data_IF_210740526322
#
_entry.id   IF_210740526322
#
_cell.length_a   1.000
_cell.length_b   1.000
_cell.length_c   1.000
_cell.angle_alpha   90.00
_cell.angle_beta   90.00
_cell.angle_gamma   90.00
#
_symmetry.space_group_name_H-M   'P 1'
#
loop_
_entity.id
_entity.type
_entity.pdbx_description
1 polymer ?
#
# COMPACT_ATOMS: atom_id res chain seq x y z
N UNK A 1 -5.97 -17.60 -49.38
CA UNK A 1 -5.36 -16.29 -48.43
C UNK A 1 -5.38 -16.46 -46.71
N UNK A 2 -3.71 -16.07 -46.56
CA UNK A 2 -3.38 -16.65 -45.02
C UNK A 2 -3.54 -15.18 -44.45
N UNK A 3 -4.32 -14.82 -43.36
CA UNK A 3 -4.57 -13.82 -42.92
C UNK A 3 -3.37 -13.64 -42.13
N UNK A 4 -2.68 -12.02 -42.32
CA UNK A 4 -1.44 -12.10 -41.11
C UNK A 4 -2.02 -11.75 -40.18
N UNK A 5 -1.83 -12.34 -38.37
CA UNK A 5 -2.07 -11.83 -37.32
C UNK A 5 -2.00 -10.40 -37.29
N UNK A 6 -2.95 -9.65 -36.92
CA UNK A 6 -2.26 -8.33 -36.61
C UNK A 6 -1.92 -8.42 -35.04
N UNK A 7 -0.80 -7.51 -35.11
CA UNK A 7 -0.30 -7.48 -34.03
C UNK A 7 -0.77 -6.72 -33.09
N UNK A 8 -1.46 -7.69 -32.01
CA UNK A 8 -1.52 -6.52 -31.14
C UNK A 8 -1.22 -5.69 -30.38
N UNK A 9 -1.89 -4.38 -30.04
CA UNK A 9 -0.88 -3.65 -29.43
C UNK A 9 -0.88 -3.91 -28.03
N UNK A 10 0.86 -3.73 -27.26
CA UNK A 10 1.30 -3.81 -26.12
C UNK A 10 0.74 -3.73 -25.16
N UNK A 11 -0.07 -2.33 -25.10
CA UNK A 11 -0.47 -1.47 -24.16
C UNK A 11 -2.05 -1.94 -23.69
N UNK A 12 -2.48 -2.65 -24.98
CA UNK A 12 -4.05 -3.65 -24.76
C UNK A 12 -3.98 -4.57 -24.21
N UNK A 13 -2.90 -5.41 -24.43
CA UNK A 13 -2.59 -6.91 -23.55
C UNK A 13 -2.03 -6.66 -22.41
N UNK A 14 -1.52 -5.03 -21.83
CA UNK A 14 -1.20 -5.15 -20.25
C UNK A 14 -2.65 -4.72 -19.80
N UNK A 15 -3.27 -3.71 -20.41
CA UNK A 15 -4.50 -3.60 -20.17
C UNK A 15 -5.48 -4.55 -19.64
N UNK A 16 -5.60 -5.26 -20.70
CA UNK A 16 -6.58 -6.82 -20.72
C UNK A 16 -6.01 -7.59 -19.23
N UNK A 17 -4.70 -7.68 -18.64
CA UNK A 17 -3.78 -8.36 -17.95
C UNK A 17 -4.30 -7.77 -16.59
N UNK A 18 -4.33 -6.60 -16.69
CA UNK A 18 -4.47 -5.62 -15.35
C UNK A 18 -5.95 -5.92 -15.13
N UNK A 19 -6.90 -5.85 -16.00
CA UNK A 19 -8.52 -6.09 -15.77
C UNK A 19 -8.62 -7.32 -15.06
N UNK A 20 -8.10 -8.36 -15.83
CA UNK A 20 -8.28 -10.07 -15.09
C UNK A 20 -7.77 -10.05 -14.02
N UNK A 21 -6.54 -9.70 -13.62
CA UNK A 21 -5.72 -9.77 -12.17
C UNK A 21 -6.52 -8.79 -11.28
N UNK A 22 -6.17 -7.48 -11.25
CA UNK A 22 -6.51 -6.34 -10.53
C UNK A 22 -7.68 -6.32 -9.79
N UNK A 23 -8.57 -6.28 -10.98
CA UNK A 23 -10.53 -6.54 -11.38
C UNK A 23 -10.91 -7.19 -10.44
N UNK A 24 -10.75 -8.50 -10.52
CA UNK A 24 -10.91 -9.68 -10.41
C UNK A 24 -10.63 -9.72 -8.65
N UNK A 25 -9.66 -9.52 -8.11
CA UNK A 25 -8.96 -9.40 -6.45
C UNK A 25 -9.85 -8.21 -6.41
N UNK A 26 -10.20 -6.91 -6.86
CA UNK A 26 -10.95 -6.07 -6.31
C UNK A 26 -12.48 -6.35 -6.34
N UNK A 27 -13.00 -7.51 -6.67
CA UNK A 27 -14.37 -7.62 -6.86
C UNK A 27 -14.74 -8.65 -6.04
N UNK A 28 -13.98 -9.89 -5.80
CA UNK A 28 -13.73 -10.37 -4.22
C UNK A 28 -13.77 -9.99 -3.56
N UNK A 29 -12.89 -8.69 -3.06
CA UNK A 29 -12.82 -7.90 -2.12
C UNK A 29 -14.71 -7.23 -1.22
N UNK A 30 -15.15 -6.82 -2.86
CA UNK A 30 -16.32 -5.75 -2.45
C UNK A 30 -17.42 -7.17 -2.05
N UNK A 31 -17.48 -8.28 -2.78
CA UNK A 31 -18.69 -8.92 -2.30
C UNK A 31 -17.93 -9.28 -0.66
N UNK A 32 -16.94 -9.82 -0.62
CA UNK A 32 -16.54 -10.07 0.92
C UNK A 32 -17.11 -9.06 1.65
N UNK A 33 -16.81 -8.18 1.47
CA UNK A 33 -17.39 -6.45 2.16
C UNK A 33 -18.63 -6.82 2.67
N UNK A 34 -19.41 -6.96 1.63
CA UNK A 34 -20.96 -6.55 1.60
C UNK A 34 -22.44 -7.94 1.87
N UNK A 35 -21.29 -9.05 1.60
CA UNK A 35 -22.21 -9.79 1.12
C UNK A 35 -21.41 -11.49 2.30
N UNK A 36 -20.09 -11.27 2.66
CA UNK A 36 -19.50 -12.38 3.53
C UNK A 36 -20.37 -12.27 5.11
N UNK A 37 -20.02 -13.29 5.25
CA UNK A 37 -20.06 -13.76 6.57
C UNK A 37 -19.92 -12.91 7.27
N UNK A 38 -20.60 -12.56 8.41
CA UNK A 38 -20.63 -11.50 9.75
C UNK A 38 -20.03 -11.76 10.86
N UNK A 39 -20.31 -13.26 11.04
CA UNK A 39 -19.98 -14.12 12.41
C UNK A 39 -18.42 -14.46 12.17
N UNK A 40 -17.91 -14.34 10.73
CA UNK A 40 -15.77 -14.75 10.65
C UNK A 40 -15.23 -13.48 11.47
N UNK A 41 -15.70 -12.30 11.48
CA UNK A 41 -15.21 -11.26 11.95
C UNK A 41 -15.33 -10.51 13.87
N UNK A 42 -16.21 -12.08 14.36
CA UNK A 42 -16.15 -12.38 15.57
C UNK A 42 -15.43 -13.47 16.60
N UNK A 43 -15.00 -13.46 17.33
CA UNK A 43 -13.82 -14.72 18.08
C UNK A 43 -14.94 -15.39 18.19
N UNK A 44 -15.08 -17.18 17.82
CA UNK A 44 -16.01 -18.22 17.72
C UNK A 44 -16.29 -18.03 19.04
N UNK A 45 -17.90 -18.56 19.70
CA UNK A 45 -18.11 -18.62 21.11
C UNK A 45 -17.45 -19.59 21.59
N UNK A 46 -17.01 -20.38 20.98
CA UNK A 46 -16.18 -21.82 21.70
C UNK A 46 -14.35 -21.44 21.94
N UNK A 47 -14.12 -19.69 21.65
CA UNK A 47 -12.79 -19.66 22.14
C UNK A 47 -13.18 -18.16 22.57
N UNK A 48 -13.41 -18.10 23.55
CA UNK A 48 -14.14 -17.04 24.49
C UNK A 48 -12.48 -16.66 24.97
N UNK A 49 -12.05 -15.69 24.87
CA UNK A 49 -10.76 -15.21 25.53
C UNK A 49 -11.22 -14.84 27.31
N UNK A 50 -9.86 -15.08 27.60
CA UNK A 50 -9.89 -15.02 29.20
C UNK A 50 -10.29 -13.00 29.39
N UNK A 51 -10.81 -12.43 30.69
CA UNK A 51 -10.58 -11.19 30.73
C UNK A 51 -9.23 -10.84 30.78
N UNK A 52 -8.08 -11.59 31.36
CA UNK A 52 -6.73 -11.06 31.29
C UNK A 52 -6.30 -10.76 30.35
N UNK A 53 -6.76 -11.49 29.01
CA UNK A 53 -5.98 -11.85 28.09
C UNK A 53 -6.26 -10.62 26.77
N UNK A 54 -7.69 -10.24 27.20
CA UNK A 54 -8.37 -8.87 26.72
C UNK A 54 -8.19 -7.91 26.67
N UNK A 55 -6.87 -7.67 27.91
CA UNK A 55 -6.61 -5.92 28.82
C UNK A 55 -5.60 -5.61 27.43
N UNK A 56 -5.18 -5.81 26.42
CA UNK A 56 -4.59 -4.94 25.56
C UNK A 56 -5.66 -4.89 24.44
N UNK A 57 -7.04 -5.03 24.03
CA UNK A 57 -7.49 -5.34 22.92
C UNK A 57 -9.30 -4.57 23.19
N UNK A 58 -9.42 -4.64 24.66
CA UNK A 58 -10.57 -4.24 25.10
C UNK A 58 -10.54 -4.08 27.20
N UNK A 59 -10.98 -3.28 27.07
CA UNK A 59 -11.20 -2.78 28.82
C UNK A 59 -12.50 -2.11 29.06
N UNK A 60 -13.43 -3.44 29.75
CA UNK A 60 -15.12 -2.80 30.59
C UNK A 60 -14.52 -2.01 31.66
N UNK A 61 -15.16 -0.72 31.98
CA UNK A 61 -15.07 -0.20 32.81
C UNK A 61 -16.53 -0.28 33.13
N UNK A 62 -16.42 -0.15 34.66
CA UNK A 62 -17.54 -0.13 35.59
C UNK A 62 -17.79 1.51 36.77
N UNK A 63 -18.11 2.74 36.65
CA UNK A 63 -18.08 3.61 37.15
C UNK A 63 -16.58 3.92 37.54
N UNK A 64 -15.73 3.93 36.78
CA UNK A 64 -14.27 4.48 36.39
C UNK A 64 -13.46 3.33 36.69
N UNK A 65 -13.90 2.61 37.12
CA UNK A 65 -12.89 1.03 37.74
C UNK A 65 -12.78 -0.23 36.37
N UNK A 66 -11.99 -0.70 36.16
CA UNK A 66 -11.92 -1.50 35.31
C UNK A 66 -12.33 -2.97 36.05
N UNK A 67 -13.18 -3.68 35.05
CA UNK A 67 -13.86 -5.43 35.00
C UNK A 67 -13.20 -6.09 35.89
N UNK A 68 -11.37 -6.28 35.82
CA UNK A 68 -10.41 -6.62 36.70
C UNK A 68 -10.19 -6.39 37.63
N UNK A 69 -10.43 -5.16 37.66
CA UNK A 69 -10.22 -4.25 39.33
C UNK A 69 -10.92 -5.06 40.07
N UNK A 70 -12.30 -4.84 39.56
CA UNK A 70 -13.83 -5.14 40.32
C UNK A 70 -13.49 -6.35 40.86
N UNK A 71 -13.35 -7.57 39.90
CA UNK A 71 -13.28 -9.15 40.20
C UNK A 71 -12.45 -9.50 41.19
N UNK A 72 -10.92 -8.91 41.12
CA UNK A 72 -9.84 -8.88 41.88
C UNK A 72 -10.36 -8.23 43.16
N UNK A 73 -10.75 -7.34 43.72
CA UNK A 73 -10.91 -6.92 44.76
C UNK A 73 -12.62 -7.39 45.23
N UNK A 74 -13.18 -8.23 45.10
CA UNK A 74 -14.18 -8.63 45.42
C UNK A 74 -15.34 -8.17 45.28
N UNK A 75 -15.34 -7.09 45.15
CA UNK A 75 -16.94 -5.87 44.79
C UNK A 75 -17.07 -6.22 43.20
N UNK A 76 -18.09 -6.75 43.25
CA UNK A 76 -19.02 -6.69 41.78
C UNK A 76 -20.27 -5.50 42.12
N UNK A 77 -20.21 -5.23 43.28
CA UNK A 77 -21.20 -4.31 43.70
C UNK A 77 -21.00 -2.84 44.18
N UNK A 78 -20.92 -1.65 43.08
CA UNK A 78 -21.10 -0.18 43.29
C UNK A 78 -21.53 0.09 44.37
N UNK A 79 -20.69 0.74 45.42
CA UNK A 79 -21.79 2.07 46.47
C UNK A 79 -21.30 3.29 45.16
N UNK A 80 -22.63 4.16 46.71
CA UNK A 80 -22.90 5.39 45.95
C UNK A 80 -21.84 6.32 46.48
N UNK A 81 -21.89 7.28 46.81
CA UNK A 81 -21.21 8.59 47.66
C UNK A 81 -21.92 8.36 49.08
N UNK A 82 -23.12 7.47 49.43
CA UNK A 82 -22.95 7.51 50.86
C UNK A 82 -23.65 6.28 50.98
N UNK A 83 -21.97 4.95 49.98
CA UNK A 83 -22.54 3.78 50.85
C UNK A 83 -23.57 3.05 50.32
N UNK A 84 -24.73 3.48 49.86
CA UNK A 84 -26.08 2.56 49.40
C UNK A 84 -25.08 2.28 48.54
N UNK A 85 -25.93 0.52 48.23
CA UNK A 85 -25.36 -0.02 47.05
C UNK A 85 -26.46 0.37 45.97
N UNK A 86 -26.21 0.47 44.67
CA UNK A 86 -26.92 1.32 43.32
C UNK A 86 -27.11 0.01 42.15
N UNK A 87 -28.12 0.43 41.54
CA UNK A 87 -27.91 -0.68 40.21
C UNK A 87 -27.10 -0.03 39.40
N UNK A 88 -26.43 -0.93 38.55
CA UNK A 88 -25.55 -0.17 37.54
C UNK A 88 -26.64 -0.17 35.83
N UNK A 89 -26.05 1.48 36.08
CA UNK A 89 -26.85 1.66 34.55
C UNK A 89 -26.20 1.92 33.50
N UNK A 90 -26.61 1.38 32.06
CA UNK A 90 -25.65 1.43 31.09
C UNK A 90 -24.75 2.94 30.88
N UNK A 91 -24.99 4.16 31.94
CA UNK A 91 -24.05 5.27 31.65
C UNK A 91 -23.16 5.10 32.70
N UNK A 92 -22.97 3.99 33.67
CA UNK A 92 -21.77 3.51 34.22
C UNK A 92 -21.02 2.70 33.41
N UNK A 93 -21.22 2.15 32.95
CA UNK A 93 -20.53 1.36 32.08
C UNK A 93 -20.02 1.82 30.68
N UNK A 94 -18.76 1.96 30.71
CA UNK A 94 -17.63 2.68 29.44
C UNK A 94 -17.00 1.11 28.88
N UNK A 95 -16.41 1.35 27.49
CA UNK A 95 -15.60 0.21 26.70
C UNK A 95 -14.53 1.37 26.50
N UNK A 96 -13.25 0.95 26.57
CA UNK A 96 -12.48 0.94 25.69
C UNK A 96 -11.96 -0.04 24.72
N UNK A 97 -11.88 -0.03 23.66
CA UNK A 97 -11.32 -0.41 22.61
C UNK A 97 -10.12 0.05 21.68
N UNK A 98 -9.20 -1.31 21.86
CA UNK A 98 -7.84 -0.83 20.94
C UNK A 98 -8.22 -0.94 19.44
N UNK A 99 -8.15 0.35 19.08
CA UNK A 99 -8.56 0.41 17.34
C UNK A 99 -6.73 0.30 16.56
N UNK A 100 -5.74 -0.01 17.16
CA UNK A 100 -4.31 0.28 16.70
C UNK A 100 -4.61 -0.68 15.27
N UNK A 101 -4.84 -1.74 15.41
CA UNK A 101 -5.31 -2.81 14.13
C UNK A 101 -5.85 -1.96 12.85
N UNK A 102 -6.56 -0.99 13.37
CA UNK A 102 -7.31 -0.13 12.25
C UNK A 102 -6.17 1.05 11.93
N UNK A 103 -5.47 1.13 12.81
CA UNK A 103 -4.35 2.34 12.57
C UNK A 103 -3.85 2.17 11.67
N UNK A 104 -2.95 0.81 11.75
CA UNK A 104 -2.00 0.51 11.28
C UNK A 104 -2.26 0.01 9.75
N UNK A 105 -3.20 -0.43 9.85
CA UNK A 105 -4.22 -1.13 8.30
C UNK A 105 -4.12 -0.22 7.41
N UNK A 106 -4.16 1.28 8.07
CA UNK A 106 -4.79 2.61 7.34
C UNK A 106 -2.96 3.10 6.89
N UNK A 107 -2.08 3.26 7.66
CA UNK A 107 -0.84 3.30 7.54
C UNK A 107 0.23 2.56 6.46
N UNK A 108 -0.28 1.05 6.19
CA UNK A 108 0.00 0.04 5.59
C UNK A 108 -0.38 0.41 4.26
N UNK A 109 -1.73 0.56 4.07
CA UNK A 109 -2.09 1.39 3.16
C UNK A 109 -1.62 2.12 2.34
N UNK A 110 -1.48 3.42 2.79
CA UNK A 110 -0.77 4.59 2.54
C UNK A 110 1.12 3.80 2.17
N UNK A 111 1.59 3.15 2.59
CA UNK A 111 2.74 2.71 2.39
C UNK A 111 3.05 2.06 1.39
N UNK A 112 1.59 0.61 0.93
CA UNK A 112 1.30 0.58 -0.65
C UNK A 112 1.52 1.43 -1.42
N UNK A 113 0.29 2.44 -1.29
CA UNK A 113 0.00 3.45 -2.58
C UNK A 113 1.38 4.19 -2.62
N UNK A 114 1.91 4.61 -1.82
CA UNK A 114 2.78 5.54 -1.54
C UNK A 114 4.57 4.99 -1.93
N UNK A 115 4.96 3.64 -2.19
CA UNK A 115 5.57 2.39 -2.99
C UNK A 115 5.29 2.15 -4.21
N UNK A 116 3.94 2.00 -4.94
CA UNK A 116 3.58 1.91 -5.82
C UNK A 116 3.91 3.29 -6.63
N UNK A 117 3.60 4.51 -6.35
CA UNK A 117 4.14 6.17 -6.77
C UNK A 117 5.91 5.82 -6.76
N UNK A 118 6.82 5.33 -5.56
CA UNK A 118 7.53 5.32 -5.67
C UNK A 118 8.88 4.73 -6.99
N UNK A 119 7.91 3.71 -7.06
CA UNK A 119 8.85 2.35 -7.93
C UNK A 119 8.24 2.86 -9.66
N UNK A 120 7.41 3.87 -9.93
CA UNK A 120 7.03 4.63 -10.95
C UNK A 120 8.24 5.63 -11.05
N UNK A 121 8.00 6.44 -10.42
CA UNK A 121 9.42 7.23 -10.34
C UNK A 121 10.63 6.79 -10.30
N UNK A 122 10.95 5.70 -9.70
CA UNK A 122 12.41 5.54 -9.97
C UNK A 122 12.58 4.56 -11.37
N UNK A 123 11.12 3.97 -11.76
CA UNK A 123 11.20 3.38 -13.13
C UNK A 123 11.11 4.10 -14.77
N UNK A 124 10.98 5.10 -14.47
CA UNK A 124 10.77 6.61 -14.79
C UNK A 124 12.73 7.39 -14.97
N UNK A 125 12.61 7.76 -13.75
CA UNK A 125 14.13 8.01 -13.82
C UNK A 125 15.15 7.50 -14.54
N UNK A 126 15.45 5.86 -14.02
CA UNK A 126 15.85 4.68 -15.03
C UNK A 126 15.96 4.95 -16.43
N UNK A 127 14.37 5.16 -16.73
CA UNK A 127 14.64 5.25 -18.28
C UNK A 127 15.31 6.32 -18.99
N UNK A 128 14.83 7.44 -18.14
CA UNK A 128 15.34 8.54 -18.66
C UNK A 128 17.07 9.03 -18.17
N UNK A 129 17.33 8.35 -17.19
CA UNK A 129 19.06 8.20 -17.71
C UNK A 129 19.94 7.40 -18.70
N UNK A 130 18.71 6.43 -19.15
CA UNK A 130 19.23 5.16 -20.17
C UNK A 130 19.30 6.45 -21.50
N UNK A 131 18.28 6.82 -21.46
CA UNK A 131 18.17 7.80 -22.50
C UNK A 131 18.97 9.15 -22.71
N UNK A 132 19.67 9.31 -21.83
CA UNK A 132 20.39 10.66 -21.99
C UNK A 132 21.92 9.85 -22.08
N UNK A 133 22.21 9.23 -21.58
CA UNK A 133 23.73 8.05 -21.99
C UNK A 133 22.95 7.72 -23.42
N UNK A 134 22.14 7.28 -24.17
CA UNK A 134 22.61 6.90 -25.12
C UNK A 134 22.28 8.16 -26.26
N UNK A 135 21.70 9.47 -25.74
CA UNK A 135 21.62 10.75 -26.52
C UNK A 135 23.38 10.97 -26.87
N UNK A 136 23.94 11.15 -25.31
CA UNK A 136 25.81 11.42 -25.13
C UNK A 136 26.35 10.53 -26.29
N UNK A 137 26.19 9.06 -26.46
CA UNK A 137 26.47 8.62 -27.20
C UNK A 137 26.23 8.76 -28.27
N UNK A 138 25.51 9.16 -29.45
CA UNK A 138 24.75 9.55 -30.01
C UNK A 138 25.66 10.92 -30.80
N UNK A 139 25.80 11.89 -30.41
CA UNK A 139 26.16 13.07 -30.17
C UNK A 139 27.72 12.85 -30.25
N UNK A 140 28.31 12.47 -29.34
CA UNK A 140 30.08 11.90 -29.35
C UNK A 140 30.63 10.91 -31.08
N UNK A 141 29.33 10.24 -31.13
CA UNK A 141 29.78 9.43 -32.41
C UNK A 141 29.38 10.56 -33.90
N UNK A 142 28.58 10.69 -33.71
CA UNK A 142 28.48 12.10 -34.84
C UNK A 142 29.74 13.07 -34.86
N UNK A 143 30.11 13.65 -33.89
CA UNK A 143 31.37 15.16 -33.72
C UNK A 143 32.72 13.64 -34.29
N UNK A 144 32.75 13.06 -33.77
CA UNK A 144 33.97 11.94 -34.26
C UNK A 144 34.33 11.61 -35.89
N UNK A 145 32.84 11.51 -36.54
CA UNK A 145 32.31 11.16 -37.87
C UNK A 145 32.49 12.39 -38.78
N UNK A 146 32.47 13.44 -38.22
CA UNK A 146 32.43 15.01 -38.79
C UNK A 146 33.98 15.29 -39.13
N UNK A 147 34.83 14.59 -37.73
CA UNK A 147 35.97 15.05 -37.59
C UNK A 147 37.63 14.46 -38.62
N UNK A 148 36.60 13.15 -39.10
CA UNK A 148 37.14 12.03 -40.15
C UNK A 148 37.07 12.84 -41.04
N UNK A 149 36.01 13.22 -41.59
CA UNK A 149 35.50 13.82 -42.94
C UNK A 149 36.42 15.21 -43.41
N UNK A 150 36.48 15.92 -42.24
CA UNK A 150 37.24 17.30 -42.53
C UNK A 150 38.80 16.79 -43.12
N UNK A 151 39.52 16.09 -42.03
CA UNK A 151 41.13 15.47 -42.42
C UNK A 151 41.10 14.43 -43.98
N UNK A 152 39.71 14.22 -44.47
CA UNK A 152 40.18 13.36 -45.78
C UNK A 152 39.70 14.41 -47.02
N UNK A 153 39.73 15.30 -46.71
CA UNK A 153 40.23 16.59 -47.88
C UNK A 153 41.31 16.58 -48.80
N UNK A 154 41.70 16.37 -49.48
CA UNK A 154 43.28 16.07 -50.60
C UNK A 154 43.77 17.64 -50.39
N UNK A 155 44.65 17.75 -49.73
CA UNK A 155 45.46 18.80 -50.13
C UNK A 155 45.92 19.19 -51.27
N UNK A 156 45.07 19.79 -52.18
CA UNK A 156 45.70 19.60 -53.77
C UNK A 156 47.01 20.96 -54.12
N UNK A 157 47.81 20.57 -53.69
CA UNK A 157 49.28 21.00 -54.09
C UNK A 157 49.73 21.57 -55.75
N UNK A 158 48.73 22.67 -55.77
CA UNK A 158 48.99 23.30 -56.69
C UNK A 158 50.21 24.36 -56.76
N UNK A 159 51.33 23.51 -57.04
CA UNK A 159 52.65 23.82 -57.86
C UNK A 159 52.28 25.35 -58.25
N UNK A 160 52.75 26.26 -57.74
CA UNK A 160 52.59 27.40 -58.96
C UNK A 160 54.59 28.23 -58.63
N UNK A 161 55.44 27.82 -58.78
CA UNK A 161 56.27 28.84 -59.44
C UNK A 161 55.86 29.95 -60.51
N UNK A 162 56.24 31.04 -59.53
CA UNK A 162 57.09 31.89 -60.61
C UNK A 162 57.83 32.83 -59.94
#
# INVERSE_FOLDING_TARGET
MVSRPEKINPLVLVGIIGIFTIGSNFAIQIYHAYWGNQDIWWTPRTMQLGLEETKDNFKLYISNKSLQQHLTDGNLFILDNDGGQYRIVSKDVTVRLNNWYKVKSSILENAIISGVAFGIIITVLVIGLIQVCRRKKRFANLYMASACQENNIPIDRKSTKN
#
